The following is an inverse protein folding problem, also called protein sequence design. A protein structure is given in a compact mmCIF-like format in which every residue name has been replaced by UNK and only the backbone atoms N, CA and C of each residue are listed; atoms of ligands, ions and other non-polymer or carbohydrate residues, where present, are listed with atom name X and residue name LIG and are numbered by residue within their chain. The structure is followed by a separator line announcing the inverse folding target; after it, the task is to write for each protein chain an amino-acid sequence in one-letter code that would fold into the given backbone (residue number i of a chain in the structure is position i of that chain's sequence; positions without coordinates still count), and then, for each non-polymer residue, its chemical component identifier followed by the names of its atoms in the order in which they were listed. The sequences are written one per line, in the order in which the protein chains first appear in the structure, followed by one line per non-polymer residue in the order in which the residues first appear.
data_IF_944949007893
#
_entry.id   IF_944949007893
#
_cell.length_a   1.000
_cell.length_b   1.000
_cell.length_c   1.000
_cell.angle_alpha   90.00
_cell.angle_beta   90.00
_cell.angle_gamma   90.00
#
_symmetry.space_group_name_H-M   'P 1'
#
loop_
_entity.id
_entity.type
_entity.pdbx_description
1 polymer ?
#
# COMPACT_ATOMS: atom_id res chain seq x y z
N UNK A 1 4.27 -63.78 35.55
CA UNK A 1 3.57 -63.88 33.93
C UNK A 1 2.00 -63.35 33.98
N UNK A 2 0.96 -63.57 34.75
CA UNK A 2 0.11 -62.31 34.84
C UNK A 2 -0.23 -61.23 34.89
N UNK A 3 0.45 -60.17 35.50
CA UNK A 3 0.62 -59.28 35.38
C UNK A 3 1.14 -58.45 33.84
N UNK A 4 2.15 -59.15 33.25
CA UNK A 4 2.30 -58.56 32.22
C UNK A 4 1.03 -59.36 30.90
N UNK A 5 0.40 -59.88 31.35
CA UNK A 5 -0.91 -60.38 30.40
C UNK A 5 -1.79 -59.26 30.68
N UNK A 6 -1.90 -58.67 31.98
CA UNK A 6 -3.26 -57.55 32.32
C UNK A 6 -2.68 -56.39 31.24
N UNK A 7 -1.64 -56.37 31.91
CA UNK A 7 -1.11 -54.69 30.83
C UNK A 7 -0.90 -54.86 29.47
N UNK A 8 -0.67 -55.62 28.79
CA UNK A 8 -1.15 -56.13 27.31
C UNK A 8 -2.56 -56.18 27.12
N UNK A 9 -3.21 -56.84 27.89
CA UNK A 9 -4.51 -56.48 27.77
C UNK A 9 -5.15 -54.83 27.64
N UNK A 10 -5.15 -54.68 28.72
CA UNK A 10 -5.43 -53.25 29.41
C UNK A 10 -4.35 -51.86 27.67
N UNK A 11 -3.46 -52.27 27.34
CA UNK A 11 -2.91 -51.52 26.19
C UNK A 11 -3.58 -51.90 24.59
N UNK A 12 -4.27 -53.37 24.64
CA UNK A 12 -4.62 -54.11 23.61
C UNK A 12 -6.45 -52.92 23.47
N UNK A 13 -6.74 -52.51 24.94
CA UNK A 13 -8.27 -51.86 24.95
C UNK A 13 -8.38 -50.59 24.50
N UNK A 14 -6.99 -49.74 25.08
CA UNK A 14 -6.77 -48.78 24.63
C UNK A 14 -6.48 -48.34 23.11
N UNK A 15 -5.41 -49.40 22.49
CA UNK A 15 -5.42 -49.09 21.21
C UNK A 15 -6.62 -49.46 20.15
N UNK A 16 -7.86 -50.43 20.80
CA UNK A 16 -8.47 -50.51 19.91
C UNK A 16 -9.33 -49.22 20.46
N UNK A 17 -10.25 -48.79 21.47
CA UNK A 17 -10.70 -47.72 21.58
C UNK A 17 -10.19 -46.11 20.98
N UNK A 18 -9.20 -46.02 20.69
CA UNK A 18 -8.19 -45.28 20.10
C UNK A 18 -8.19 -45.47 18.48
N UNK A 19 -8.09 -46.49 18.27
CA UNK A 19 -8.75 -47.13 16.75
C UNK A 19 -9.94 -46.53 16.41
N UNK A 20 -11.08 -46.90 17.07
CA UNK A 20 -12.53 -46.40 16.88
C UNK A 20 -12.79 -45.14 16.69
N UNK A 21 -12.43 -44.14 18.02
CA UNK A 21 -11.99 -42.72 17.68
C UNK A 21 -11.75 -42.28 16.52
N UNK A 22 -10.26 -42.84 16.08
CA UNK A 22 -9.85 -41.99 15.28
C UNK A 22 -10.95 -42.91 13.74
N UNK A 23 -11.22 -44.00 13.89
CA UNK A 23 -12.07 -44.16 12.35
C UNK A 23 -13.80 -43.52 12.31
N UNK A 24 -14.25 -43.07 13.48
CA UNK A 24 -15.39 -42.25 13.73
C UNK A 24 -15.24 -40.27 13.20
N UNK A 25 -14.11 -39.89 13.66
CA UNK A 25 -13.29 -38.78 12.95
C UNK A 25 -13.06 -38.82 11.46
N UNK A 26 -12.35 -39.78 10.95
CA UNK A 26 -12.10 -40.32 9.79
C UNK A 26 -13.65 -40.07 8.66
N UNK A 27 -14.62 -40.91 9.38
CA UNK A 27 -15.92 -40.78 8.36
C UNK A 27 -16.76 -39.30 8.84
N UNK A 28 -16.29 -38.46 10.16
CA UNK A 28 -16.99 -37.30 9.89
C UNK A 28 -16.38 -36.39 8.51
N UNK A 29 -14.79 -36.22 8.70
CA UNK A 29 -14.31 -35.18 8.00
C UNK A 29 -14.33 -36.10 6.44
N UNK A 30 -14.30 -37.28 6.12
CA UNK A 30 -15.10 -37.88 4.72
C UNK A 30 -16.67 -37.45 4.55
N UNK A 31 -17.50 -37.09 5.38
CA UNK A 31 -18.71 -36.36 4.87
C UNK A 31 -18.66 -35.24 4.53
N UNK A 32 -17.80 -34.69 5.52
CA UNK A 32 -17.37 -32.38 5.33
C UNK A 32 -16.85 -32.42 4.87
N UNK A 33 -15.62 -33.02 3.76
CA UNK A 33 -15.56 -32.94 2.30
C UNK A 33 -16.54 -33.43 1.81
N UNK A 34 -17.40 -34.34 1.48
CA UNK A 34 -18.41 -34.24 0.60
C UNK A 34 -19.13 -33.57 -0.03
N UNK A 35 -19.66 -33.09 1.33
CA UNK A 35 -20.60 -32.10 1.59
C UNK A 35 -19.96 -30.78 0.95
N UNK A 36 -18.56 -30.07 1.08
CA UNK A 36 -18.09 -29.28 0.71
C UNK A 36 -17.25 -29.02 -1.25
N UNK A 37 -17.50 -30.80 -1.35
CA UNK A 37 -17.47 -31.13 -2.91
C UNK A 37 -18.22 -30.78 -3.55
N UNK A 38 -19.57 -31.18 -3.01
CA UNK A 38 -21.24 -31.23 -3.39
C UNK A 38 -21.39 -29.28 -3.91
N UNK A 39 -21.15 -28.48 -2.82
CA UNK A 39 -21.27 -27.08 -2.77
C UNK A 39 -20.42 -26.37 -3.64
N UNK A 40 -19.22 -26.78 -3.56
CA UNK A 40 -18.12 -25.96 -4.57
C UNK A 40 -18.35 -26.56 -5.79
N UNK A 41 -18.73 -27.68 -6.52
CA UNK A 41 -19.23 -28.06 -7.95
C UNK A 41 -20.94 -27.89 -8.19
N UNK A 42 -21.52 -27.07 -7.42
CA UNK A 42 -22.54 -26.51 -7.30
C UNK A 42 -22.67 -24.99 -8.07
N UNK A 43 -21.88 -24.59 -6.93
CA UNK A 43 -21.24 -22.82 -7.68
C UNK A 43 -20.61 -22.92 -8.85
N UNK A 44 -19.49 -23.96 -9.44
CA UNK A 44 -19.09 -23.94 -10.37
C UNK A 44 -20.18 -24.30 -11.56
N UNK A 45 -21.09 -25.15 -11.53
CA UNK A 45 -22.40 -24.89 -12.52
C UNK A 45 -23.08 -23.94 -12.61
N UNK A 46 -23.52 -23.39 -11.15
CA UNK A 46 -23.99 -22.17 -11.25
C UNK A 46 -23.48 -20.79 -11.94
N UNK A 47 -21.62 -20.72 -11.82
CA UNK A 47 -20.42 -20.25 -12.72
C UNK A 47 -20.87 -19.99 -13.85
N UNK A 48 -20.65 -21.86 -14.63
CA UNK A 48 -20.65 -21.30 -15.25
C UNK A 48 -22.04 -21.22 -16.35
N UNK A 49 -23.61 -21.57 -16.27
CA UNK A 49 -24.54 -20.62 -16.36
C UNK A 49 -24.54 -19.26 -16.15
N UNK A 50 -24.32 -18.93 -15.36
CA UNK A 50 -23.85 -16.96 -15.42
C UNK A 50 -23.01 -16.80 -16.55
N UNK A 51 -21.95 -17.93 -17.22
CA UNK A 51 -20.87 -17.20 -18.01
C UNK A 51 -21.56 -17.99 -19.43
N UNK A 52 -22.81 -18.54 -19.12
CA UNK A 52 -23.64 -18.77 -20.80
C UNK A 52 -24.79 -17.86 -20.74
N UNK A 53 -25.16 -17.51 -19.76
CA UNK A 53 -26.57 -16.65 -19.59
C UNK A 53 -26.07 -15.09 -19.88
N UNK A 54 -24.53 -14.69 -19.82
CA UNK A 54 -24.13 -13.36 -19.67
C UNK A 54 -24.32 -13.06 -21.25
N UNK A 55 -25.01 -11.84 -21.76
CA UNK A 55 -24.84 -10.84 -23.03
C UNK A 55 -23.53 -10.22 -23.51
N UNK A 56 -22.66 -10.61 -22.59
CA UNK A 56 -20.89 -10.33 -22.89
C UNK A 56 -20.31 -10.23 -24.53
N UNK A 57 -21.51 -10.81 -25.27
CA UNK A 57 -21.44 -10.55 -26.37
C UNK A 57 -22.20 -9.04 -27.27
N UNK A 58 -22.54 -8.31 -26.90
CA UNK A 58 -23.82 -6.93 -26.74
C UNK A 58 -22.46 -5.70 -26.45
N UNK A 59 -21.15 -5.69 -25.78
CA UNK A 59 -20.20 -4.36 -25.56
C UNK A 59 -19.64 -4.25 -27.22
N UNK A 60 -21.04 -3.90 -27.93
CA UNK A 60 -20.63 -3.33 -29.24
C UNK A 60 -22.08 -2.25 -29.87
N UNK A 61 -22.78 -2.36 -29.37
CA UNK A 61 -24.02 -1.27 -29.64
C UNK A 61 -23.94 -0.39 -29.32
N UNK A 62 -23.69 0.69 -30.10
CA UNK A 62 -24.58 2.22 -29.46
C UNK A 62 -25.52 1.76 -29.37
N UNK A 63 -26.18 2.36 -27.98
CA UNK A 63 -27.71 3.06 -27.59
C UNK A 63 -27.51 2.91 -26.05
N UNK A 64 -27.99 3.82 -25.54
CA UNK A 64 -27.61 4.35 -24.49
C UNK A 64 -29.48 3.79 -23.45
N UNK A 65 -30.00 2.53 -22.95
CA UNK A 65 -31.30 3.00 -22.15
C UNK A 65 -31.77 4.26 -21.44
N UNK A 66 -32.00 4.81 -21.43
CA UNK A 66 -32.86 5.85 -20.27
C UNK A 66 -33.25 5.09 -19.11
N UNK A 67 -33.28 5.36 -17.92
CA UNK A 67 -34.06 5.36 -16.67
C UNK A 67 -34.81 3.77 -16.69
N UNK A 68 -35.01 2.77 -17.21
CA UNK A 68 -35.92 1.92 -16.80
C UNK A 68 -35.55 0.53 -16.22
N UNK A 69 -34.19 0.22 -15.70
CA UNK A 69 -34.06 -0.84 -15.36
C UNK A 69 -33.30 -1.18 -13.81
N UNK A 70 -33.18 0.03 -13.46
CA UNK A 70 -32.48 -0.08 -11.60
C UNK A 70 -33.20 -1.46 -11.11
N UNK A 71 -34.39 -1.90 -11.30
CA UNK A 71 -35.10 -2.97 -10.45
C UNK A 71 -34.32 -4.03 -10.87
N UNK A 72 -34.94 -4.58 -12.45
CA UNK A 72 -33.76 -5.69 -13.09
C UNK A 72 -32.73 -6.16 -12.69
N UNK A 73 -31.67 -4.73 -12.64
CA UNK A 73 -30.12 -4.81 -12.47
C UNK A 73 -30.27 -6.02 -11.29
N UNK A 74 -30.74 -5.43 -10.36
CA UNK A 74 -30.45 -5.57 -8.66
C UNK A 74 -30.94 -7.12 -7.92
N UNK A 75 -31.40 -7.76 -9.05
CA UNK A 75 -31.65 -9.67 -9.26
C UNK A 75 -30.18 -9.78 -9.50
N UNK A 76 -29.40 -9.15 -10.17
CA UNK A 76 -28.34 -10.11 -10.97
C UNK A 76 -27.23 -9.64 -10.27
N UNK A 77 -26.58 -9.57 -8.74
CA UNK A 77 -26.02 -9.28 -7.57
C UNK A 77 -24.72 -8.50 -8.75
N UNK A 78 -24.75 -7.67 -9.91
CA UNK A 78 -23.89 -7.19 -10.41
C UNK A 78 -23.50 -5.64 -9.72
N UNK A 79 -22.47 -5.69 -9.09
CA UNK A 79 -21.79 -4.18 -8.61
C UNK A 79 -22.31 -2.97 -9.24
N UNK A 80 -23.63 -2.69 -9.20
CA UNK A 80 -23.98 -1.42 -9.48
C UNK A 80 -23.10 -0.38 -9.27
N UNK A 81 -21.55 -0.21 -10.14
CA UNK A 81 -20.72 0.61 -9.63
C UNK A 81 -21.64 2.19 -9.97
N UNK A 82 -22.08 2.97 -9.05
CA UNK A 82 -22.52 4.33 -9.44
C UNK A 82 -21.93 4.73 -10.23
N UNK A 83 -21.99 5.44 -11.17
CA UNK A 83 -21.81 5.76 -12.53
C UNK A 83 -21.06 7.68 -11.88
N UNK A 84 -22.21 8.35 -11.02
CA UNK A 84 -21.60 9.48 -10.06
C UNK A 84 -20.42 9.05 -9.10
N UNK A 85 -20.38 7.71 -8.64
CA UNK A 85 -19.42 7.52 -7.75
C UNK A 85 -17.84 7.65 -8.64
N UNK A 86 -18.09 6.78 -9.74
CA UNK A 86 -16.74 6.69 -10.64
C UNK A 86 -16.54 8.18 -11.21
N UNK A 87 -17.27 8.89 -11.65
CA UNK A 87 -17.09 10.13 -12.17
C UNK A 87 -16.45 10.98 -10.76
N UNK A 88 -16.87 11.15 -9.58
CA UNK A 88 -16.60 11.69 -8.59
C UNK A 88 -14.78 10.98 -8.52
N UNK A 89 -14.40 9.83 -8.56
CA UNK A 89 -13.24 9.53 -8.32
C UNK A 89 -12.51 9.68 -9.35
N UNK A 90 -12.93 9.31 -11.25
CA UNK A 90 -11.65 10.18 -11.83
C UNK A 90 -11.59 11.60 -11.74
N UNK A 91 -12.57 12.18 -11.40
CA UNK A 91 -12.26 13.87 -11.50
C UNK A 91 -10.97 14.07 -10.11
N UNK A 92 -11.40 13.00 -9.16
CA UNK A 92 -10.10 13.20 -7.84
C UNK A 92 -9.22 12.86 -8.49
N UNK A 93 -9.28 11.61 -9.44
CA UNK A 93 -7.79 10.91 -9.86
C UNK A 93 -6.95 11.82 -10.64
N UNK A 94 -7.67 12.32 -11.23
CA UNK A 94 -6.92 13.53 -12.16
C UNK A 94 -6.10 15.19 -11.45
N UNK A 95 -6.73 15.20 -10.35
CA UNK A 95 -6.11 16.27 -9.24
C UNK A 95 -5.20 15.63 -8.65
N UNK A 96 -5.01 14.48 -8.02
CA UNK A 96 -3.98 13.49 -7.47
C UNK A 96 -2.75 13.24 -8.49
N UNK A 97 -2.95 13.40 -9.89
CA UNK A 97 -1.90 13.40 -10.44
C UNK A 97 -0.87 14.45 -10.26
N UNK A 98 -1.18 15.96 -10.58
CA UNK A 98 -0.45 16.93 -9.89
C UNK A 98 -0.11 17.15 -8.68
N UNK A 99 -0.65 16.52 -8.09
CA UNK A 99 0.15 16.45 -6.99
C UNK A 99 0.89 15.32 -6.33
N UNK A 100 0.53 13.94 -7.22
CA UNK A 100 1.78 13.16 -7.13
C UNK A 100 3.22 13.03 -8.02
N UNK A 101 2.91 14.08 -9.40
CA UNK A 101 4.25 14.67 -9.77
C UNK A 101 4.52 15.87 -9.23
N UNK A 102 4.23 16.84 -8.21
CA UNK A 102 4.49 17.87 -7.28
C UNK A 102 5.11 17.26 -6.53
N UNK A 103 4.60 16.53 -5.47
CA UNK A 103 5.44 15.46 -4.21
C UNK A 103 6.21 15.42 -4.67
N UNK A 104 6.82 14.28 -5.89
CA UNK A 104 7.80 13.32 -6.35
C UNK A 104 9.13 14.33 -6.73
N UNK A 105 8.53 15.98 -7.23
CA UNK A 105 9.44 16.81 -7.37
C UNK A 105 10.13 17.67 -6.14
N UNK A 106 8.98 18.35 -5.02
CA UNK A 106 9.26 18.47 -3.79
C UNK A 106 10.44 17.56 -3.09
N UNK A 107 10.07 16.18 -3.01
CA UNK A 107 11.02 15.31 -2.30
C UNK A 107 12.33 14.97 -3.57
N UNK A 108 12.57 14.95 -4.91
CA UNK A 108 13.50 14.66 -4.86
C UNK A 108 14.75 16.41 -4.82
N UNK A 109 14.24 17.78 -4.91
CA UNK A 109 14.39 18.90 -4.45
C UNK A 109 15.08 18.30 -3.10
N UNK A 110 14.19 18.16 -2.04
CA UNK A 110 14.69 17.88 -0.50
C UNK A 110 15.92 16.82 -1.01
N UNK A 111 16.12 15.57 -1.14
CA UNK A 111 17.06 14.79 -1.54
C UNK A 111 18.58 15.19 -2.03
N UNK A 112 18.22 16.18 -3.08
CA UNK A 112 19.04 17.13 -3.72
C UNK A 112 20.03 17.77 -2.58
N UNK A 113 18.81 18.80 -1.75
CA UNK A 113 19.73 19.53 -0.57
C UNK A 113 20.06 18.97 0.55
N UNK A 114 19.74 17.71 0.49
CA UNK A 114 20.29 16.34 1.72
C UNK A 114 21.48 16.37 1.53
N UNK A 115 21.99 15.76 -0.05
CA UNK A 115 22.61 15.24 -0.57
C UNK A 115 23.77 16.28 -0.66
N UNK A 116 23.51 17.35 -0.20
CA UNK A 116 24.36 18.71 -0.67
C UNK A 116 25.25 18.70 0.83
N UNK A 117 24.23 18.85 1.69
CA UNK A 117 24.47 19.23 3.02
C UNK A 117 25.31 17.70 3.32
N UNK A 118 25.27 16.93 3.02
CA UNK A 118 25.75 15.75 4.04
C UNK A 118 27.15 15.95 3.08
N UNK A 119 27.94 16.41 2.34
CA UNK A 119 29.07 16.96 1.42
C UNK A 119 29.71 17.84 1.81
N UNK A 120 28.97 18.87 3.11
CA UNK A 120 29.10 19.78 3.31
C UNK A 120 29.98 19.57 4.52
N UNK A 121 29.20 18.64 5.45
CA UNK A 121 29.66 18.77 7.04
C UNK A 121 30.34 17.48 7.57
N UNK A 122 31.66 17.81 8.06
CA UNK A 122 32.43 18.24 7.92
C UNK A 122 33.29 17.42 6.84
N UNK A 123 34.14 18.71 5.41
CA UNK A 123 34.93 18.37 4.86
C UNK A 123 35.53 20.19 5.03
N UNK A 124 36.44 19.89 6.28
CA UNK A 124 37.54 21.08 6.49
C UNK A 124 38.63 20.75 6.10
N UNK A 125 38.93 21.03 4.91
CA UNK A 125 40.25 20.90 4.19
C UNK A 125 41.45 21.14 4.49
N UNK A 126 41.17 21.93 5.20
CA UNK A 126 42.07 22.56 6.16
C UNK A 126 42.35 21.94 7.50
N UNK A 127 41.79 20.92 8.46
CA UNK A 127 41.63 19.74 9.28
C UNK A 127 41.99 17.95 8.62
N UNK A 128 41.43 17.82 7.30
CA UNK A 128 41.83 16.57 6.84
C UNK A 128 40.84 15.54 7.42
N UNK A 129 39.74 15.48 8.17
CA UNK A 129 38.88 14.78 8.99
C UNK A 129 37.74 14.47 7.69
N UNK A 130 37.52 12.90 7.97
CA UNK A 130 36.65 12.36 6.39
C UNK A 130 35.47 12.28 6.64
N UNK A 131 34.55 12.18 5.90
CA UNK A 131 33.40 12.11 6.07
C UNK A 131 32.55 11.11 7.24
N UNK A 132 31.71 11.11 7.91
CA UNK A 132 31.31 10.15 8.73
C UNK A 132 30.87 9.02 8.26
N UNK A 133 30.98 7.62 8.85
CA UNK A 133 30.36 6.81 8.13
C UNK A 133 28.76 6.66 7.45
N UNK A 134 28.23 7.13 8.87
CA UNK A 134 26.46 7.67 8.53
C UNK A 134 26.22 8.61 7.30
N UNK A 135 26.98 9.57 7.24
CA UNK A 135 27.10 10.22 6.21
C UNK A 135 26.87 9.91 4.60
N UNK A 136 28.39 9.03 4.72
CA UNK A 136 28.64 7.91 3.75
C UNK A 136 27.37 7.31 3.28
N UNK A 137 26.88 6.91 3.99
CA UNK A 137 26.13 5.31 3.61
C UNK A 137 24.62 6.57 3.43
N UNK A 138 23.81 7.61 4.03
CA UNK A 138 22.94 8.50 3.44
C UNK A 138 23.24 8.91 2.15
N UNK A 139 24.82 9.59 2.01
CA UNK A 139 24.76 10.01 0.48
C UNK A 139 24.18 9.02 -0.86
N UNK A 140 24.88 7.69 -0.15
CA UNK A 140 24.27 6.71 -0.98
C UNK A 140 23.17 6.13 -1.11
N UNK A 141 22.04 5.87 0.04
CA UNK A 141 20.79 6.03 0.05
C UNK A 141 20.03 7.39 -0.74
N UNK A 142 20.73 8.13 -0.57
CA UNK A 142 20.47 9.59 -1.40
C UNK A 142 20.31 9.40 -3.05
N UNK A 143 21.29 8.98 -3.72
CA UNK A 143 21.85 9.09 -5.06
C UNK A 143 20.66 8.28 -5.75
N UNK A 144 20.58 6.83 -4.77
CA UNK A 144 19.80 5.97 -5.37
C UNK A 144 18.16 6.26 -5.73
N UNK A 145 17.55 7.38 -5.23
CA UNK A 145 16.13 7.58 -4.49
C UNK A 145 15.66 8.19 -5.81
N UNK A 146 15.69 8.89 -6.59
CA UNK A 146 14.88 9.26 -7.85
C UNK A 146 14.67 8.22 -8.76
N UNK A 147 15.80 7.27 -9.26
CA UNK A 147 15.54 6.43 -10.27
C UNK A 147 14.71 5.15 -9.45
N UNK A 148 15.32 4.51 -8.10
CA UNK A 148 14.36 3.60 -7.89
C UNK A 148 13.01 3.76 -7.30
N UNK A 149 12.66 4.97 -6.56
CA UNK A 149 11.61 5.20 -5.76
C UNK A 149 10.63 6.05 -6.30
N UNK A 150 11.06 7.60 -6.39
CA UNK A 150 10.04 8.30 -7.07
C UNK A 150 9.62 8.22 -8.81
N UNK A 151 10.69 8.62 -9.48
CA UNK A 151 10.34 7.87 -10.69
C UNK A 151 9.14 6.52 -11.20
N UNK A 152 9.87 5.81 -10.66
CA UNK A 152 8.76 4.30 -10.57
C UNK A 152 7.04 4.48 -10.10
N UNK A 153 7.36 5.78 -9.05
CA UNK A 153 5.76 5.93 -8.32
C UNK A 153 5.31 7.07 -9.25
N UNK A 154 5.74 8.10 -9.79
CA UNK A 154 5.38 8.79 -10.64
C UNK A 154 4.23 7.94 -12.43
N UNK A 155 5.85 7.42 -12.52
CA UNK A 155 5.31 5.96 -14.11
C UNK A 155 4.17 5.42 -13.45
N UNK A 156 3.99 5.01 -12.72
CA UNK A 156 3.03 3.89 -12.40
C UNK A 156 1.64 4.40 -11.90
N UNK A 157 1.71 5.55 -11.22
CA UNK A 157 0.58 6.53 -11.25
C UNK A 157 -0.01 6.76 -12.73
N UNK A 158 1.11 7.30 -13.52
CA UNK A 158 0.29 7.95 -14.80
C UNK A 158 0.29 6.44 -15.43
N UNK A 159 0.72 5.67 -15.62
CA UNK A 159 -0.09 4.47 -16.56
C UNK A 159 -1.63 4.05 -15.87
N UNK A 160 -1.68 3.95 -14.32
CA UNK A 160 -3.46 3.54 -13.99
C UNK A 160 -4.04 5.22 -14.12
N UNK A 161 -3.64 6.50 -14.09
CA UNK A 161 -4.67 7.24 -14.39
C UNK A 161 -4.97 7.62 -15.93
N UNK A 162 -3.98 6.86 -17.17
CA UNK A 162 -3.88 7.23 -18.19
C UNK A 162 -4.71 6.02 -18.47
N UNK A 163 -4.96 4.85 -17.98
CA UNK A 163 -5.69 3.72 -18.41
C UNK A 163 -7.52 4.23 -17.98
N UNK A 164 -7.36 4.62 -16.56
CA UNK A 164 -8.69 5.10 -16.07
C UNK A 164 -9.14 6.66 -16.65
N UNK A 165 -8.54 7.23 -17.58
CA UNK A 165 -9.10 8.23 -18.41
C UNK A 165 -9.43 7.87 -19.37
N UNK A 166 -8.85 6.44 -20.37
CA UNK A 166 -9.15 5.99 -21.93
C UNK A 166 -10.61 5.38 -21.30
N UNK A 167 -10.34 4.54 -20.34
CA UNK A 167 -11.79 3.78 -20.02
C UNK A 167 -12.25 3.98 -18.52
N UNK A 168 -13.35 4.78 -18.99
CA UNK A 168 -13.93 5.74 -17.82
C UNK A 168 -15.15 4.34 -16.96
N UNK A 169 -15.18 3.42 -17.98
CA UNK A 169 -16.04 2.31 -17.28
C UNK A 169 -15.61 0.93 -16.83
N UNK A 170 -13.71 1.68 -16.57
CA UNK A 170 -13.19 0.46 -15.99
C UNK A 170 -13.26 0.69 -14.20
N UNK A 171 -12.92 -0.16 -13.71
CA UNK A 171 -13.65 -0.45 -12.06
C UNK A 171 -12.04 0.49 -11.37
N UNK A 172 -12.25 1.78 -10.28
CA UNK A 172 -10.83 2.44 -10.71
C UNK A 172 -10.65 1.83 -9.22
N UNK A 173 -11.02 0.56 -8.36
CA UNK A 173 -10.32 -0.36 -7.44
C UNK A 173 -10.13 -1.86 -7.93
N UNK A 174 -8.87 -2.32 -7.60
CA UNK A 174 -8.59 -3.80 -7.67
C UNK A 174 -7.75 -3.87 -9.27
N UNK A 175 -7.68 -2.87 -9.67
CA UNK A 175 -6.71 -3.10 -11.20
C UNK A 175 -5.57 -3.29 -10.69
N UNK A 176 -4.96 -4.24 -11.67
CA UNK A 176 -3.71 -4.39 -11.79
C UNK A 176 -2.47 -3.17 -11.53
N UNK A 177 -3.31 -2.05 -12.33
CA UNK A 177 -2.53 -0.79 -12.44
C UNK A 177 -2.00 -0.05 -11.21
N UNK A 178 -3.13 -0.43 -10.86
CA UNK A 178 -3.71 0.15 -9.30
C UNK A 178 -2.98 -0.70 -8.44
N UNK A 179 -2.97 -1.88 -7.98
CA UNK A 179 -1.83 -2.59 -7.57
C UNK A 179 -0.24 -2.29 -7.63
N UNK A 180 0.20 -2.35 -8.93
CA UNK A 180 1.87 -1.40 -9.33
C UNK A 180 1.65 -0.31 -8.54
N UNK A 181 0.97 0.46 -8.45
CA UNK A 181 1.10 1.90 -8.01
C UNK A 181 1.15 1.41 -7.07
N UNK A 182 0.17 0.67 -5.61
CA UNK A 182 0.72 0.49 -4.32
C UNK A 182 1.88 -0.19 -4.23
N UNK A 183 2.27 -1.08 -4.96
CA UNK A 183 3.49 -1.42 -4.51
C UNK A 183 4.59 -0.46 -4.71
N UNK A 184 4.38 0.52 -6.03
CA UNK A 184 5.48 1.66 -6.27
C UNK A 184 5.85 2.62 -5.12
N UNK A 185 4.65 3.04 -4.24
CA UNK A 185 4.60 3.51 -3.43
C UNK A 185 4.70 2.95 -1.39
N UNK A 186 4.64 1.62 -1.99
CA UNK A 186 4.64 0.94 -0.52
C UNK A 186 6.44 0.88 -0.60
N UNK A 187 7.43 0.46 -1.49
CA UNK A 187 8.70 0.75 -1.97
C UNK A 187 9.42 2.47 -1.41
N UNK A 188 8.16 3.20 -1.88
CA UNK A 188 8.99 4.44 -1.32
C UNK A 188 8.80 4.94 0.21
N UNK A 189 7.83 4.14 1.02
CA UNK A 189 7.97 4.28 2.11
C UNK A 189 8.65 3.30 3.07
N UNK A 190 9.09 2.34 2.75
CA UNK A 190 10.04 1.41 3.21
C UNK A 190 11.44 1.93 2.98
N UNK A 191 11.85 2.95 2.21
CA UNK A 191 12.88 3.38 1.40
C UNK A 191 12.79 4.54 2.40
N UNK A 192 11.75 5.49 2.68
CA UNK A 192 11.55 6.70 3.64
C UNK A 192 11.77 5.96 5.45
N UNK A 193 11.39 4.79 5.69
CA UNK A 193 11.64 4.55 6.84
C UNK A 193 13.32 4.23 7.22
N UNK A 194 13.60 3.63 5.52
CA UNK A 194 15.23 3.23 5.99
C UNK A 194 16.41 4.58 5.75
N UNK A 195 15.72 5.59 5.24
CA UNK A 195 16.52 6.62 5.23
C UNK A 195 16.44 7.53 6.60
N UNK A 196 15.58 7.48 7.35
CA UNK A 196 14.88 8.33 8.11
C UNK A 196 16.03 8.54 9.51
N UNK A 197 16.49 7.35 10.12
CA UNK A 197 17.47 7.02 11.01
C UNK A 197 18.67 7.86 11.38
N UNK A 198 19.16 7.20 9.25
CA UNK A 198 20.79 8.10 9.05
C UNK A 198 20.50 9.20 9.27
N UNK A 199 19.26 10.06 8.64
CA UNK A 199 19.44 11.23 8.43
C UNK A 199 18.92 12.25 9.88
N UNK A 200 18.44 11.36 10.88
CA UNK A 200 18.49 11.80 12.60
C UNK A 200 20.00 11.90 13.14
N UNK A 201 20.19 10.85 12.70
CA UNK A 201 21.71 10.30 13.09
C UNK A 201 22.47 11.68 12.83
N UNK A 202 22.55 11.87 11.46
CA UNK A 202 23.31 12.93 10.69
C UNK A 202 22.96 14.17 11.59
N UNK A 203 22.13 14.86 11.42
CA UNK A 203 21.16 15.94 12.31
C UNK A 203 21.68 16.07 13.70
N UNK A 204 22.12 15.10 14.02
CA UNK A 204 22.67 14.52 15.44
C UNK A 204 24.32 15.29 15.64
N UNK A 205 25.10 14.42 14.50
CA UNK A 205 26.18 14.75 14.47
C UNK A 205 26.65 16.42 14.33
N UNK A 206 25.63 16.78 12.95
CA UNK A 206 25.93 18.15 13.50
C UNK A 206 25.58 19.03 13.99
N UNK A 207 24.91 18.94 14.81
CA UNK A 207 24.18 19.74 16.18
C UNK A 207 25.50 19.43 17.11
N UNK A 208 26.20 18.25 17.49
CA UNK A 208 27.54 17.93 18.35
C UNK A 208 29.11 19.09 17.77
N UNK A 209 28.40 19.61 16.78
CA UNK A 209 29.57 20.07 16.12
C UNK A 209 29.70 21.84 16.36
N UNK A 210 31.00 22.25 16.69
CA UNK A 210 31.07 23.79 17.62
C UNK A 210 31.07 24.89 16.45
N UNK A 211 30.80 24.61 15.59
CA UNK A 211 30.32 25.43 14.37
C UNK A 211 28.63 25.69 14.46
N UNK A 212 27.96 24.61 15.15
CA UNK A 212 26.29 24.53 14.75
C UNK A 212 25.88 25.52 15.87
N UNK A 213 25.13 27.02 15.62
CA UNK A 213 24.76 28.03 16.13
C UNK A 213 23.44 27.72 16.34
N UNK A 214 22.82 28.37 17.33
CA UNK A 214 21.50 27.82 17.92
C UNK A 214 20.28 27.94 16.93
N UNK A 215 20.62 29.14 16.09
CA UNK A 215 19.62 28.84 15.07
C UNK A 215 19.41 27.46 14.35
N UNK A 216 20.51 27.54 13.66
CA UNK A 216 21.23 25.51 13.14
C UNK A 216 20.43 24.85 13.58
N UNK A 217 20.75 24.79 15.21
CA UNK A 217 20.43 23.52 16.32
C UNK A 217 18.63 23.82 16.04
N UNK A 218 18.07 24.49 16.46
CA UNK A 218 16.98 24.90 16.39
C UNK A 218 15.81 23.96 15.11
N UNK A 219 16.56 24.60 13.63
CA UNK A 219 16.06 23.92 12.23
C UNK A 219 16.30 22.09 12.49
N UNK A 220 17.55 21.88 13.00
CA UNK A 220 18.05 20.52 13.14
C UNK A 220 16.77 20.02 14.17
N UNK A 221 16.37 20.06 14.96
CA UNK A 221 15.64 19.51 15.94
C UNK A 221 14.03 19.20 15.15
N UNK A 222 13.87 20.67 14.46
CA UNK A 222 12.62 20.53 13.92
C UNK A 222 12.27 20.10 12.61
N UNK A 223 12.89 19.54 11.95
CA UNK A 223 13.40 18.66 10.69
C UNK A 223 13.45 17.33 11.30
N UNK A 224 14.26 16.88 12.47
CA UNK A 224 14.29 15.37 12.93
C UNK A 224 12.75 15.23 13.71
N UNK A 225 12.03 16.16 14.04
CA UNK A 225 10.91 16.16 14.82
C UNK A 225 9.63 15.41 13.41
N UNK A 226 10.07 16.77 11.97
CA UNK A 226 9.00 16.26 10.91
C UNK A 226 9.66 14.95 10.28
N UNK A 227 10.27 14.80 10.41
CA UNK A 227 10.99 13.66 9.34
C UNK A 227 10.13 12.40 9.69
N UNK A 228 9.71 11.77 11.33
CA UNK A 228 8.62 10.85 11.47
C UNK A 228 7.21 11.27 11.29
N UNK A 229 6.70 11.93 11.46
CA UNK A 229 5.59 12.47 10.73
C UNK A 229 5.67 12.60 9.46
N UNK A 230 6.30 12.48 8.40
CA UNK A 230 6.18 12.41 7.11
C UNK A 230 6.19 11.04 7.37
N UNK A 231 6.77 9.73 7.20
CA UNK A 231 7.13 8.48 7.59
C UNK A 231 5.56 8.22 7.27
N UNK A 232 5.06 8.33 8.54
CA UNK A 232 3.46 7.97 9.29
C UNK A 232 2.77 8.21 8.40
N UNK A 233 2.56 10.05 7.96
CA UNK A 233 1.61 10.39 6.53
C UNK A 233 1.70 8.91 5.49
N UNK A 234 2.57 8.53 4.75
CA UNK A 234 3.01 8.02 3.69
C UNK A 234 2.33 6.73 3.97
N UNK A 235 2.82 5.95 5.64
CA UNK A 235 2.47 4.63 5.85
C UNK A 235 0.72 4.84 5.72
N UNK A 236 0.64 5.67 6.60
CA UNK A 236 -0.99 6.02 6.26
C UNK A 236 -1.61 5.72 4.78
N UNK A 237 -1.30 6.75 4.07
CA UNK A 237 -1.53 6.75 2.96
C UNK A 237 -1.27 5.32 2.08
N UNK A 238 -0.17 4.29 2.56
CA UNK A 238 -0.06 2.96 2.17
C UNK A 238 -1.15 2.33 2.43
N UNK A 239 -1.30 1.90 3.45
CA UNK A 239 -2.26 1.88 3.89
C UNK A 239 -3.85 1.59 3.27
N UNK A 240 -4.56 2.60 3.37
CA UNK A 240 -5.58 2.74 2.39
C UNK A 240 -5.33 2.66 0.87
N UNK A 241 -5.03 3.03 0.31
CA UNK A 241 -3.83 2.50 -1.22
C UNK A 241 -3.92 1.14 -1.62
N UNK A 242 -3.52 0.00 -0.55
CA UNK A 242 -3.20 -0.84 -0.45
C UNK A 242 -4.88 -1.70 -0.10
N UNK A 243 -5.48 -0.74 0.44
CA UNK A 243 -7.48 -2.12 0.48
C UNK A 243 -7.94 -1.62 -0.48
N UNK A 244 -7.45 -0.50 -1.54
CA UNK A 244 -8.01 -0.42 -2.60
C UNK A 244 -7.60 -0.73 -3.70
N UNK A 245 -6.18 -1.41 -3.89
CA UNK A 245 -5.58 -1.93 -4.98
C UNK A 245 -6.22 -3.43 -4.72
N UNK A 246 -6.56 -4.14 -3.67
CA UNK A 246 -7.11 -5.28 -3.41
C UNK A 246 -8.51 -5.15 -3.86
N UNK A 247 -8.99 -4.15 -4.34
CA UNK A 247 -10.24 -4.34 -4.67
C UNK A 247 -11.54 -4.84 -3.40
N UNK A 248 -13.27 -4.90 -4.12
CA UNK A 248 -13.76 -5.06 -3.32
C UNK A 248 -13.76 -6.49 -2.49
N UNK A 249 -13.34 -7.38 -3.54
CA UNK A 249 -13.81 -8.72 -3.69
C UNK A 249 -12.05 -9.68 -2.29
N UNK A 250 -11.53 -8.40 -2.16
CA UNK A 250 -10.76 -9.40 -1.21
C UNK A 250 -10.37 -8.36 -0.01
N UNK A 251 -11.03 -7.20 0.19
CA UNK A 251 -10.73 -6.91 1.30
C UNK A 251 -10.97 -4.84 1.63
N UNK A 252 -12.01 -5.01 1.11
CA UNK A 252 -12.97 -3.48 1.05
C UNK A 252 -14.44 -3.46 1.13
N UNK A 253 -15.12 -3.68 1.61
CA UNK A 253 -16.86 -3.57 0.98
C UNK A 253 -17.32 -2.48 0.51
N UNK A 254 -17.85 -2.80 -0.32
CA UNK A 254 -18.14 -1.93 -1.64
C UNK A 254 -19.03 -0.59 -0.42
N UNK A 255 -19.50 -1.17 0.64
CA UNK A 255 -19.95 0.15 1.53
C UNK A 255 -18.96 0.63 2.27
N UNK A 256 -17.70 0.22 2.23
CA UNK A 256 -16.39 1.19 2.48
C UNK A 256 -15.76 1.86 1.97
N UNK A 257 -16.06 1.56 1.14
CA UNK A 257 -14.98 2.49 -0.77
C UNK A 257 -15.38 3.88 -0.22
N UNK A 258 -15.96 4.54 -0.02
CA UNK A 258 -16.57 6.16 0.18
C UNK A 258 -15.62 6.49 1.58
N UNK A 259 -15.59 6.18 2.31
CA UNK A 259 -14.80 6.33 3.46
C UNK A 259 -13.12 6.11 3.13
N UNK A 260 -13.15 4.83 2.83
CA UNK A 260 -11.47 4.81 2.51
C UNK A 260 -10.93 5.84 1.37
N UNK A 261 -11.50 6.00 0.36
CA UNK A 261 -11.35 7.29 -0.80
C UNK A 261 -11.14 8.64 0.17
N UNK A 262 -11.96 8.92 0.95
CA UNK A 262 -12.25 9.73 1.91
C UNK A 262 -11.02 10.07 2.89
N UNK A 263 -10.61 9.06 3.40
CA UNK A 263 -9.36 8.82 4.23
C UNK A 263 -7.75 9.29 3.69
N UNK A 264 -7.96 8.62 2.49
CA UNK A 264 -6.91 8.29 1.65
C UNK A 264 -6.81 10.08 1.11
N UNK A 265 -7.67 10.82 0.61
CA UNK A 265 -7.92 12.37 0.32
C UNK A 265 -6.85 12.87 1.57
N UNK A 266 -7.43 12.71 2.84
CA UNK A 266 -6.67 13.74 3.93
C UNK A 266 -5.75 12.95 4.24
N UNK A 267 -4.99 11.89 3.85
CA UNK A 267 -3.61 11.45 4.13
C UNK A 267 -2.92 12.15 3.28
N UNK A 268 -2.99 11.96 1.96
CA UNK A 268 -2.76 12.82 1.05
C UNK A 268 -2.37 13.95 1.23
N UNK A 269 -3.22 14.63 1.86
CA UNK A 269 -3.43 16.47 2.28
C UNK A 269 -2.27 16.59 3.14
N UNK A 270 -2.59 15.75 4.38
CA UNK A 270 -1.47 15.44 5.55
C UNK A 270 0.22 15.19 5.09
N UNK A 271 0.37 14.43 3.68
CA UNK A 271 1.46 14.34 3.67
C UNK A 271 2.33 15.48 2.95
N UNK A 272 1.23 15.94 1.57
CA UNK A 272 1.44 17.75 1.27
C UNK A 272 1.85 18.21 2.05
N UNK A 273 1.50 18.64 3.56
CA UNK A 273 1.30 19.46 4.26
C UNK A 273 2.60 19.62 5.28
N UNK A 274 3.46 18.20 5.49
CA UNK A 274 3.91 17.72 6.15
C UNK A 274 5.64 18.21 5.24
N UNK A 275 5.51 18.04 4.08
CA UNK A 275 6.06 17.68 2.90
C UNK A 275 6.85 19.26 3.11
N UNK A 276 5.82 19.97 2.93
CA UNK A 276 5.79 21.94 2.84
C UNK A 276 6.94 22.22 3.84
N UNK A 277 6.62 22.01 5.24
CA UNK A 277 7.06 22.18 5.90
C UNK A 277 8.58 21.62 6.32
N UNK A 278 8.95 20.74 5.94
CA UNK A 278 10.24 19.89 5.16
C UNK A 278 10.91 20.87 4.21
N UNK A 279 10.01 21.05 3.35
CA UNK A 279 10.92 22.51 2.30
C UNK A 279 11.08 23.39 2.78
N UNK A 280 10.08 23.83 3.49
CA UNK A 280 10.43 25.25 4.46
C UNK A 280 11.56 25.57 5.07
N UNK A 281 12.05 24.10 6.01
CA UNK A 281 12.93 24.38 7.29
C UNK A 281 13.84 24.04 5.96
N UNK A 282 14.06 23.33 5.30
CA UNK A 282 15.62 23.35 4.67
C UNK A 282 15.95 24.28 3.51
N UNK A 283 15.13 25.16 3.02
CA UNK A 283 15.39 26.13 2.43
C UNK A 283 15.40 27.62 2.94
N UNK A 284 14.95 27.50 4.48
CA UNK A 284 15.27 28.90 5.19
C UNK A 284 16.66 28.99 5.32
N UNK A 285 17.02 30.38 5.07
CA UNK A 285 18.76 30.86 5.10
C UNK A 285 18.90 30.97 6.60
N UNK A 286 19.95 30.21 6.87
CA UNK A 286 20.51 30.37 8.30
C UNK A 286 21.72 30.95 8.17
#
# INVERSE_FOLDING_TARGET
MEQKEREHKTEVEAMTNNRAMLEAKLAKYSSELKSLKNTLQREQELSGRLRESSPIGLVGSERQPETVRRETYAALNVPVVDAKLQGRVLVSLRASLELVTSFATQLSTLHSYLQQRCKTYPIDTSTGVQISTVNQKLCKLLHSSSSSYTKPLVSAFSQYSGKLHANPYSTPTGSSDLMEFALAHRRLVAYLDTLTPYLQISLQEECGESVCGVQLTDINMQISNTLPRLVAAFSTADNYLSLLARGPVEGVSVASLPVCLQRLKISIRDLHSVLEALHNLYSSKI
#
